data_IF_579667372572
#
_entry.id   IF_579667372572
#
_cell.length_a   1.000
_cell.length_b   1.000
_cell.length_c   1.000
_cell.angle_alpha   90.00
_cell.angle_beta   90.00
_cell.angle_gamma   90.00
#
_symmetry.space_group_name_H-M   'P 1'
#
loop_
_entity.id
_entity.type
_entity.pdbx_description
1 polymer ?
#
# COMPACT_ATOMS: atom_id res chain seq x y z
N UNK A 1 -1.71 -35.02 -21.48
CA UNK A 1 -0.14 -34.25 -20.96
C UNK A 1 0.46 -34.53 -20.76
N UNK A 2 1.96 -34.47 -21.51
CA UNK A 2 3.22 -35.21 -20.73
C UNK A 2 4.04 -34.41 -20.38
N UNK A 3 5.11 -34.74 -19.43
CA UNK A 3 5.46 -34.47 -18.37
C UNK A 3 6.48 -33.52 -19.37
N UNK A 4 6.93 -33.47 -20.18
CA UNK A 4 7.58 -32.46 -21.13
C UNK A 4 6.65 -31.30 -21.56
N UNK A 5 5.52 -31.66 -21.72
CA UNK A 5 4.35 -30.76 -22.00
C UNK A 5 4.30 -29.90 -20.88
N UNK A 6 4.44 -30.49 -19.73
CA UNK A 6 3.69 -29.37 -18.15
C UNK A 6 5.22 -28.33 -18.17
N UNK A 7 6.57 -29.27 -18.08
CA UNK A 7 7.55 -28.44 -18.31
C UNK A 7 7.65 -27.39 -19.40
N UNK A 8 7.47 -27.32 -20.13
CA UNK A 8 7.27 -26.49 -21.31
C UNK A 8 6.20 -25.18 -21.18
N UNK A 9 5.01 -25.46 -20.79
CA UNK A 9 3.94 -24.61 -20.32
C UNK A 9 4.50 -23.65 -19.06
N UNK A 10 5.11 -24.60 -18.22
CA UNK A 10 5.98 -23.65 -16.79
C UNK A 10 6.90 -23.16 -16.95
N UNK A 11 7.70 -23.19 -17.95
CA UNK A 11 8.74 -22.46 -18.38
C UNK A 11 8.17 -21.19 -19.47
N UNK A 12 6.93 -21.52 -19.94
CA UNK A 12 6.29 -20.15 -20.49
C UNK A 12 5.74 -19.54 -19.52
N UNK A 13 5.53 -19.57 -18.67
CA UNK A 13 4.60 -19.04 -17.57
C UNK A 13 5.48 -18.27 -17.02
N UNK A 14 6.84 -18.44 -16.74
CA UNK A 14 7.55 -17.83 -16.01
C UNK A 14 8.63 -17.13 -17.17
N UNK A 15 8.03 -17.22 -18.41
CA UNK A 15 8.41 -16.37 -19.32
C UNK A 15 7.87 -14.98 -19.30
N UNK A 16 6.38 -15.44 -19.21
CA UNK A 16 5.54 -14.33 -19.43
C UNK A 16 4.85 -13.74 -18.40
N UNK A 17 4.84 -14.19 -16.75
CA UNK A 17 4.78 -13.84 -15.82
C UNK A 17 5.78 -12.12 -15.58
N UNK A 18 6.79 -12.45 -16.32
CA UNK A 18 8.16 -11.69 -15.75
C UNK A 18 7.92 -10.54 -17.12
N UNK A 19 6.92 -11.11 -17.68
CA UNK A 19 6.63 -9.12 -18.73
C UNK A 19 5.26 -8.97 -18.62
N UNK A 20 4.43 -9.29 -18.15
CA UNK A 20 3.02 -9.14 -17.86
C UNK A 20 2.75 -8.04 -17.03
N UNK A 21 1.70 -6.80 -17.13
CA UNK A 21 1.06 -6.37 -16.18
C UNK A 21 -0.43 -6.70 -15.96
N UNK A 22 -0.44 -6.17 -14.86
CA UNK A 22 -2.08 -5.93 -14.09
C UNK A 22 -3.20 -5.46 -15.49
N UNK A 23 -2.70 -4.73 -16.59
CA UNK A 23 -3.29 -4.38 -17.40
C UNK A 23 -3.01 -4.28 -18.84
N UNK A 24 -2.80 -5.59 -18.90
CA UNK A 24 -2.32 -6.68 -20.32
C UNK A 24 -3.98 -6.86 -20.81
N UNK A 25 -3.91 -7.50 -22.41
CA UNK A 25 -4.89 -7.64 -23.08
C UNK A 25 -5.24 -8.90 -22.37
N UNK A 26 -4.61 -9.99 -21.62
CA UNK A 26 -5.09 -10.93 -21.52
C UNK A 26 -5.35 -10.71 -19.41
N UNK A 27 -6.76 -11.04 -19.60
CA UNK A 27 -6.94 -10.75 -17.89
C UNK A 27 -6.12 -11.81 -17.30
N UNK A 28 -6.05 -11.41 -15.56
CA UNK A 28 -5.11 -12.63 -15.09
C UNK A 28 -5.84 -13.49 -14.43
N UNK A 29 -7.38 -13.81 -14.37
CA UNK A 29 -8.48 -14.47 -14.72
C UNK A 29 -7.76 -15.75 -15.86
N UNK A 30 -7.62 -15.35 -16.84
CA UNK A 30 -7.29 -16.15 -17.83
C UNK A 30 -5.89 -16.88 -17.31
N UNK A 31 -4.94 -16.50 -17.07
CA UNK A 31 -3.68 -17.19 -16.16
C UNK A 31 -4.24 -17.98 -15.26
N UNK A 32 -4.59 -17.48 -14.40
CA UNK A 32 -5.60 -18.51 -13.06
C UNK A 32 -5.98 -19.45 -13.74
N UNK A 33 -6.63 -19.73 -14.85
CA UNK A 33 -7.76 -21.00 -14.75
C UNK A 33 -6.39 -21.66 -15.51
N UNK A 34 -5.54 -21.16 -16.42
CA UNK A 34 -4.26 -22.15 -16.67
C UNK A 34 -3.51 -22.66 -15.94
N UNK A 35 -3.24 -21.83 -15.02
CA UNK A 35 -2.49 -22.50 -14.01
C UNK A 35 -2.65 -23.80 -13.43
N UNK A 36 -4.36 -23.55 -12.91
CA UNK A 36 -5.46 -24.57 -12.69
C UNK A 36 -5.28 -25.89 -13.23
N UNK A 37 -5.18 -25.64 -14.52
CA UNK A 37 -5.20 -26.38 -15.72
C UNK A 37 -4.16 -27.87 -15.75
N UNK A 38 -3.56 -27.44 -15.24
CA UNK A 38 -1.97 -28.11 -15.08
C UNK A 38 -2.31 -29.69 -14.06
N UNK A 39 -1.86 -30.56 -14.51
CA UNK A 39 -2.18 -31.82 -13.50
C UNK A 39 -1.42 -32.05 -12.53
N UNK A 40 -1.93 -31.91 -11.09
CA UNK A 40 -0.84 -31.80 -9.91
C UNK A 40 -0.71 -32.72 -10.00
N UNK A 41 -1.34 -33.64 -10.16
CA UNK A 41 -0.69 -35.20 -9.86
C UNK A 41 0.11 -35.66 -10.06
N UNK A 42 0.46 -35.23 -11.83
CA UNK A 42 1.73 -35.80 -12.91
C UNK A 42 3.03 -34.49 -12.37
N UNK A 43 2.51 -33.66 -11.51
CA UNK A 43 3.93 -32.86 -11.38
C UNK A 43 5.23 -33.80 -10.69
N UNK A 44 6.15 -33.14 -11.09
CA UNK A 44 7.63 -33.64 -10.19
C UNK A 44 7.81 -33.11 -8.79
N UNK A 45 8.52 -33.31 -7.83
CA UNK A 45 8.32 -32.18 -7.15
C UNK A 45 8.79 -30.99 -7.37
N UNK A 46 10.03 -31.02 -8.42
CA UNK A 46 10.88 -29.73 -9.11
C UNK A 46 9.67 -28.92 -9.35
N UNK A 47 8.81 -29.29 -10.20
CA UNK A 47 7.59 -28.83 -11.29
C UNK A 47 6.85 -28.17 -10.29
N UNK A 48 6.17 -28.92 -9.04
CA UNK A 48 5.59 -28.34 -8.07
C UNK A 48 5.99 -27.21 -7.40
N UNK A 49 7.69 -26.73 -7.00
CA UNK A 49 8.13 -25.93 -6.42
C UNK A 49 8.00 -24.78 -7.60
N UNK A 50 8.60 -25.08 -8.53
CA UNK A 50 8.23 -23.89 -9.45
C UNK A 50 6.87 -23.08 -9.91
N UNK A 51 5.56 -24.23 -9.88
CA UNK A 51 4.44 -23.77 -9.74
C UNK A 51 3.84 -23.12 -8.41
N UNK A 52 4.38 -23.34 -7.57
CA UNK A 52 3.90 -22.56 -6.34
C UNK A 52 4.69 -21.07 -6.12
N UNK A 53 5.93 -21.01 -7.17
CA UNK A 53 6.35 -19.68 -6.93
C UNK A 53 5.70 -18.69 -8.29
N UNK A 54 5.06 -19.34 -9.29
CA UNK A 54 4.40 -18.57 -10.30
C UNK A 54 2.93 -18.39 -9.89
N UNK A 55 2.27 -19.23 -8.78
CA UNK A 55 1.31 -18.90 -8.34
C UNK A 55 1.53 -17.98 -7.19
N UNK A 56 2.39 -17.79 -6.58
CA UNK A 56 2.57 -16.58 -5.39
C UNK A 56 3.21 -15.29 -6.57
N UNK A 57 3.20 -15.32 -7.47
CA UNK A 57 3.93 -14.19 -8.88
C UNK A 57 2.27 -13.61 -8.70
N UNK A 58 1.11 -14.45 -9.39
CA UNK A 58 0.13 -14.43 -9.98
C UNK A 58 -1.02 -13.64 -8.98
N UNK A 59 -0.55 -14.03 -7.76
CA UNK A 59 -1.42 -13.52 -6.64
C UNK A 59 -0.97 -11.82 -6.24
N UNK A 60 0.39 -11.93 -6.31
CA UNK A 60 1.04 -10.60 -6.23
C UNK A 60 0.10 -9.49 -7.13
N UNK A 61 0.19 -9.95 -8.83
CA UNK A 61 -0.25 -9.13 -9.46
C UNK A 61 -1.50 -9.41 -9.36
N UNK A 62 -2.14 -9.65 -9.12
CA UNK A 62 -3.82 -9.94 -8.73
C UNK A 62 -3.70 -8.67 -7.57
N UNK A 63 -3.10 -8.60 -6.67
CA UNK A 63 -3.54 -7.90 -5.07
C UNK A 63 -2.76 -6.31 -5.97
N UNK A 64 -2.10 -6.47 -7.02
CA UNK A 64 -1.51 -5.18 -7.38
C UNK A 64 -2.57 -4.45 -8.02
N UNK A 65 -3.36 -5.42 -9.06
CA UNK A 65 -4.51 -4.53 -9.94
C UNK A 65 -5.40 -4.31 -9.09
N UNK A 66 -5.96 -4.71 -7.90
CA UNK A 66 -6.82 -4.70 -6.79
C UNK A 66 -6.88 -3.74 -5.78
N UNK A 67 -5.91 -3.50 -5.98
CA UNK A 67 -5.05 -2.37 -5.07
C UNK A 67 -5.34 -0.88 -5.63
N UNK A 68 -6.36 -0.22 -5.95
CA UNK A 68 -6.21 0.96 -6.71
C UNK A 68 -5.19 2.11 -5.79
N UNK A 69 -4.39 2.65 -6.48
CA UNK A 69 -3.09 3.18 -5.68
C UNK A 69 -3.24 4.18 -4.22
N UNK A 70 -3.69 3.82 -3.41
CA UNK A 70 -3.63 3.94 -2.04
C UNK A 70 -3.60 5.39 -2.08
N UNK A 71 -5.07 6.05 -1.97
CA UNK A 71 -5.15 7.67 -2.14
C UNK A 71 -4.29 8.13 -1.27
N UNK A 72 -3.62 9.36 -1.66
CA UNK A 72 -2.44 10.15 -1.02
C UNK A 72 -3.32 10.35 0.40
N UNK A 73 -3.07 10.48 1.32
CA UNK A 73 -3.41 10.45 2.63
C UNK A 73 -3.81 12.26 2.50
N UNK A 74 -4.95 12.53 3.33
CA UNK A 74 -5.53 14.18 2.31
C UNK A 74 -4.13 14.74 2.97
N UNK A 75 -3.44 15.93 2.31
CA UNK A 75 -2.51 16.96 2.18
C UNK A 75 -3.03 16.95 3.71
N UNK A 76 -2.54 16.59 5.05
CA UNK A 76 -2.94 18.04 5.75
C UNK A 76 -2.60 19.58 5.31
N UNK A 77 -3.56 20.12 4.86
CA UNK A 77 -3.56 21.30 4.82
C UNK A 77 -3.42 22.00 5.67
N UNK A 78 -2.19 22.02 6.63
CA UNK A 78 -1.80 23.11 7.91
C UNK A 78 -2.23 24.29 7.44
N UNK A 79 -3.28 24.30 7.15
CA UNK A 79 -4.21 25.79 7.34
C UNK A 79 -3.81 26.42 8.44
N UNK A 80 -3.19 26.90 8.71
CA UNK A 80 -2.21 28.26 9.19
C UNK A 80 -4.25 29.21 9.55
N UNK A 81 -4.84 28.99 10.86
CA UNK A 81 -6.18 29.68 11.52
C UNK A 81 -5.89 29.47 12.90
N UNK A 82 -4.95 30.11 13.00
CA UNK A 82 -4.83 30.27 14.93
C UNK A 82 -4.81 31.73 15.28
N UNK A 83 -5.58 32.75 14.34
CA UNK A 83 -5.67 34.19 15.02
C UNK A 83 -7.36 34.66 15.28
N UNK A 84 -7.67 34.68 16.63
CA UNK A 84 -8.28 35.55 16.59
C UNK A 84 -8.55 35.16 18.47
N UNK A 85 -8.04 35.49 19.11
CA UNK A 85 -8.19 36.44 20.62
C UNK A 85 -7.61 37.29 20.98
N UNK A 86 -7.67 38.39 20.32
CA UNK A 86 -7.33 39.77 21.05
C UNK A 86 -7.93 40.13 22.58
N UNK A 87 -7.17 40.36 23.87
CA UNK A 87 -7.11 40.84 24.69
C UNK A 87 -6.44 42.19 24.91
N UNK A 88 -7.16 43.26 25.25
CA UNK A 88 -6.49 44.42 25.65
C UNK A 88 -6.37 44.47 26.62
N UNK A 89 -5.67 44.48 27.80
CA UNK A 89 -5.66 45.36 28.68
C UNK A 89 -4.28 46.40 28.54
N UNK A 90 -4.29 47.72 28.80
CA UNK A 90 -3.86 48.45 28.61
C UNK A 90 -3.24 48.69 29.90
N UNK A 91 -1.45 48.73 29.91
CA UNK A 91 -0.99 49.63 30.90
C UNK A 91 -1.24 50.42 31.20
N UNK A 92 -1.91 51.96 32.25
CA UNK A 92 -0.66 52.74 32.29
C UNK A 92 -0.47 52.53 34.11
N UNK A 93 0.71 52.88 33.96
CA UNK A 93 1.10 53.62 35.57
C UNK A 93 0.52 54.88 35.84
N UNK A 94 -0.22 54.56 37.28
CA UNK A 94 -0.59 55.63 38.06
C UNK A 94 -0.36 55.50 39.78
N UNK A 95 0.52 56.27 39.98
CA UNK A 95 0.91 56.26 41.60
C UNK A 95 0.52 55.44 42.71
N UNK A 96 1.19 55.78 44.12
CA UNK A 96 0.87 54.50 45.16
C UNK A 96 -0.17 54.57 46.25
N UNK A 97 -0.57 53.55 46.80
CA UNK A 97 -0.95 53.90 48.19
C UNK A 97 -0.23 54.49 49.25
N UNK A 98 -0.62 55.31 50.10
CA UNK A 98 -0.03 55.84 51.21
C UNK A 98 0.16 55.46 52.71
N UNK A 99 1.46 56.01 52.94
CA UNK A 99 1.69 55.46 54.65
C UNK A 99 0.80 55.28 55.51
N UNK A 100 0.70 54.25 56.36
CA UNK A 100 0.42 54.62 57.96
C UNK A 100 1.79 53.70 58.57
N UNK A 101 2.54 53.66 59.30
CA UNK A 101 2.74 54.52 60.65
C UNK A 101 1.97 53.18 61.79
N UNK A 102 2.50 52.26 62.04
CA UNK A 102 3.83 52.32 63.20
C UNK A 102 3.59 50.92 64.07
N UNK A 103 4.61 50.65 65.27
CA UNK A 103 4.81 49.88 66.21
C UNK A 103 4.62 48.24 65.99
N UNK A 104 6.00 47.41 66.08
CA UNK A 104 6.77 47.16 67.57
C UNK A 104 7.54 46.57 67.35
#
# INVERSE_FOLDING_TARGET
MSYQDIDNEIAHFELVFGKISPNDRIPLSYWRNRLDMLPETLLMPTQRARLARLDATLRALELSANTPAAEEPPRAVLNRSGSARQAPAREPAASPPPLLSETS
#
